data_IF_531392605626
#
_entry.id   IF_531392605626
#
_cell.length_a   1.000
_cell.length_b   1.000
_cell.length_c   1.000
_cell.angle_alpha   90.00
_cell.angle_beta   90.00
_cell.angle_gamma   90.00
#
_symmetry.space_group_name_H-M   'P 1'
#
loop_
_entity.id
_entity.type
_entity.pdbx_description
1 polymer ?
#
# COMPACT_ATOMS: atom_id res chain seq x y z
N UNK A 1 -19.80 -3.42 -21.80
CA UNK A 1 -19.72 -2.70 -22.10
C UNK A 1 -18.34 -2.06 -21.73
N UNK A 2 -17.23 -1.91 -22.81
CA UNK A 2 -15.87 -2.33 -22.45
C UNK A 2 -15.50 -0.95 -21.76
N UNK A 3 -14.87 -0.96 -21.03
CA UNK A 3 -14.32 0.14 -20.11
C UNK A 3 -12.64 0.65 -21.10
N UNK A 4 -13.19 2.27 -21.32
CA UNK A 4 -12.09 3.07 -21.88
C UNK A 4 -11.23 3.62 -20.98
N UNK A 5 -9.94 3.28 -21.11
CA UNK A 5 -9.27 3.62 -19.99
C UNK A 5 -8.43 4.82 -21.15
N UNK A 6 -7.52 5.71 -20.25
CA UNK A 6 -7.01 7.08 -20.57
C UNK A 6 -5.66 6.57 -21.63
N UNK A 7 -5.49 7.70 -22.19
CA UNK A 7 -4.20 7.58 -22.69
C UNK A 7 -3.22 7.97 -21.92
N UNK A 8 -1.66 7.80 -21.91
CA UNK A 8 -0.71 8.36 -20.90
C UNK A 8 -1.01 9.91 -20.96
N UNK A 9 -1.48 10.75 -21.46
CA UNK A 9 -1.20 12.20 -21.07
C UNK A 9 -2.27 12.58 -19.95
N UNK A 10 -3.43 11.70 -20.36
CA UNK A 10 -4.90 11.91 -19.92
C UNK A 10 -4.57 11.52 -18.45
N UNK A 11 -4.17 10.23 -18.32
CA UNK A 11 -3.33 9.93 -17.32
C UNK A 11 -2.98 10.56 -16.27
N UNK A 12 -1.20 10.69 -16.49
CA UNK A 12 -0.60 12.14 -16.47
C UNK A 12 -1.84 13.26 -15.39
N UNK A 13 -2.05 14.20 -16.81
CA UNK A 13 -2.99 15.22 -16.05
C UNK A 13 -4.44 14.81 -15.50
N UNK A 14 -4.52 13.42 -15.40
CA UNK A 14 -5.87 13.20 -14.58
C UNK A 14 -6.03 14.09 -13.38
N UNK A 15 -7.47 13.80 -12.98
CA UNK A 15 -7.86 14.28 -11.91
C UNK A 15 -7.09 14.25 -10.64
N UNK A 16 -6.97 15.08 -9.23
CA UNK A 16 -5.98 14.83 -8.01
C UNK A 16 -7.31 14.59 -7.30
N UNK A 17 -6.63 13.24 -6.84
CA UNK A 17 -8.01 12.41 -5.64
C UNK A 17 -7.32 12.03 -4.74
N UNK A 18 -7.77 12.48 -3.33
CA UNK A 18 -7.32 12.07 -2.31
C UNK A 18 -8.35 11.13 -1.45
N UNK A 19 -7.28 9.59 -1.43
CA UNK A 19 -8.79 8.84 -1.22
C UNK A 19 -8.46 8.55 0.07
N UNK A 20 -9.45 8.38 1.16
CA UNK A 20 -8.73 8.33 2.62
C UNK A 20 -10.18 7.10 2.87
N UNK A 21 -9.01 6.32 3.91
CA UNK A 21 -9.73 4.57 4.25
C UNK A 21 -8.88 4.12 4.97
N UNK A 22 -9.54 2.63 5.66
CA UNK A 22 -8.72 1.52 5.88
C UNK A 22 -7.41 0.98 5.10
N UNK A 23 -7.12 -0.11 5.59
CA UNK A 23 -6.26 -1.02 4.35
C UNK A 23 -6.98 -1.67 3.07
N UNK A 24 -7.49 -2.69 3.39
CA UNK A 24 -8.51 -3.15 2.03
C UNK A 24 -9.16 -2.76 1.28
N UNK A 25 -9.79 -1.83 1.75
CA UNK A 25 -11.49 -1.36 1.00
C UNK A 25 -10.75 0.10 0.73
N UNK A 26 -9.66 0.54 1.31
CA UNK A 26 -8.89 1.87 0.34
C UNK A 26 -7.87 0.90 -0.71
N UNK A 27 -6.93 0.29 -0.53
CA UNK A 27 -6.56 -0.22 -1.38
C UNK A 27 -7.06 -1.02 -2.52
N UNK A 28 -8.06 -1.62 -2.24
CA UNK A 28 -8.94 -2.28 -3.37
C UNK A 28 -10.14 -0.39 -4.58
N UNK A 29 -9.80 0.64 -3.38
CA UNK A 29 -9.93 1.52 -4.82
C UNK A 29 -8.98 1.97 -5.42
N UNK A 30 -7.71 2.40 -4.58
CA UNK A 30 -6.90 2.16 -5.48
C UNK A 30 -6.45 1.72 -6.49
N UNK A 31 -6.68 0.57 -6.76
CA UNK A 31 -6.10 -0.27 -7.40
C UNK A 31 -6.98 0.40 -8.87
N UNK A 32 -8.42 0.77 -8.38
CA UNK A 32 -9.34 1.02 -9.73
C UNK A 32 -8.84 2.45 -10.39
N UNK A 33 -8.98 2.99 -9.49
CA UNK A 33 -8.61 4.61 -9.28
C UNK A 33 -6.98 5.21 -10.44
N UNK A 34 -6.00 4.32 -9.76
CA UNK A 34 -4.68 4.64 -11.11
C UNK A 34 -4.53 3.78 -12.10
N UNK A 35 -6.01 3.70 -12.58
CA UNK A 35 -6.18 2.99 -13.79
C UNK A 35 -6.65 4.36 -15.23
N UNK A 36 -7.10 5.26 -14.40
CA UNK A 36 -8.11 6.60 -14.86
C UNK A 36 -6.91 7.51 -14.41
N UNK A 37 -6.18 8.24 -13.30
CA UNK A 37 -5.16 9.19 -13.05
C UNK A 37 -3.97 8.76 -12.36
N UNK A 38 -3.31 9.32 -12.58
CA UNK A 38 -1.59 9.59 -11.65
C UNK A 38 -1.50 10.21 -10.42
N UNK A 39 -2.72 11.31 -10.35
CA UNK A 39 -2.28 11.89 -9.42
C UNK A 39 -3.43 11.67 -8.44
N UNK A 40 -3.23 10.47 -7.36
CA UNK A 40 -3.59 9.88 -6.17
C UNK A 40 -2.69 10.13 -4.99
N UNK A 41 -3.66 10.82 -4.05
CA UNK A 41 -2.73 10.46 -2.47
C UNK A 41 -4.24 9.39 -2.02
N UNK A 42 -3.42 8.23 -1.19
CA UNK A 42 -4.13 7.54 -0.42
C UNK A 42 -3.68 8.64 1.08
N UNK A 43 -4.62 8.47 1.90
CA UNK A 43 -4.52 8.56 3.70
C UNK A 43 -5.53 7.72 4.17
N UNK A 44 -4.02 6.88 4.42
CA UNK A 44 -4.53 5.91 5.85
C UNK A 44 -5.22 5.84 6.86
N UNK A 45 -5.96 5.44 7.26
CA UNK A 45 -6.48 5.23 8.88
C UNK A 45 -5.58 4.99 9.78
N UNK A 46 -5.41 5.47 10.86
CA UNK A 46 -4.55 4.50 11.84
C UNK A 46 -5.53 4.29 13.19
N UNK A 47 -6.94 4.12 12.60
CA UNK A 47 -7.66 3.66 14.06
C UNK A 47 -7.84 2.44 14.33
N UNK A 48 -7.14 1.20 13.25
CA UNK A 48 -7.17 -0.35 13.45
C UNK A 48 -6.28 -0.85 14.12
N UNK A 49 -6.34 -1.55 15.61
CA UNK A 49 -5.40 -2.25 16.26
C UNK A 49 -5.46 -3.66 15.75
N UNK A 50 -5.59 -4.20 14.61
CA UNK A 50 -5.11 -5.73 14.91
C UNK A 50 -4.35 -6.27 14.07
N UNK A 51 -3.64 -7.05 14.02
CA UNK A 51 -2.88 -8.12 13.71
C UNK A 51 -1.78 -8.05 13.95
N UNK A 52 -0.61 -7.84 13.71
CA UNK A 52 0.43 -7.64 13.18
C UNK A 52 1.12 -5.96 13.13
N UNK A 53 0.01 -5.45 12.38
CA UNK A 53 0.32 -4.04 12.54
C UNK A 53 -0.09 -3.23 13.88
N UNK A 54 -1.02 -4.20 14.36
CA UNK A 54 -1.46 -3.44 16.13
C UNK A 54 -0.17 -3.52 16.76
N UNK A 55 0.32 -4.95 17.04
CA UNK A 55 1.29 -5.20 18.03
C UNK A 55 2.76 -3.90 17.97
N UNK A 56 2.88 -3.50 16.13
CA UNK A 56 4.00 -3.23 16.15
C UNK A 56 3.57 -1.73 16.60
N UNK A 57 2.54 -1.02 16.03
CA UNK A 57 1.98 0.35 16.53
C UNK A 57 2.48 0.00 18.82
N UNK A 58 1.57 -0.23 18.94
CA UNK A 58 1.77 -0.59 20.38
C UNK A 58 3.29 -0.74 21.06
N UNK A 59 4.10 -1.43 20.83
CA UNK A 59 5.20 -1.85 20.96
C UNK A 59 6.29 -0.45 20.43
N UNK A 60 5.94 0.01 19.56
CA UNK A 60 6.80 1.09 18.38
C UNK A 60 6.30 2.34 18.49
N UNK A 61 5.07 2.59 19.09
CA UNK A 61 4.33 3.65 18.94
C UNK A 61 4.06 3.99 17.31
N UNK A 62 4.23 3.12 16.41
CA UNK A 62 4.30 3.41 14.93
C UNK A 62 2.99 3.38 14.20
N UNK A 63 2.50 4.16 12.78
CA UNK A 63 1.10 3.79 12.55
C UNK A 63 1.65 2.32 12.01
N UNK A 64 -0.08 1.51 11.39
CA UNK A 64 -0.31 0.47 10.96
C UNK A 64 0.73 0.00 9.73
N UNK A 65 1.50 -0.57 10.00
CA UNK A 65 2.56 -1.20 8.55
C UNK A 65 2.17 -1.96 7.62
N UNK A 66 0.96 -2.27 8.32
CA UNK A 66 0.49 -3.80 7.28
C UNK A 66 -0.55 -2.72 6.15
N UNK A 67 -1.68 -2.10 6.85
CA UNK A 67 -2.07 -0.92 5.94
C UNK A 67 -1.63 -0.09 4.83
N UNK A 68 -0.52 0.32 5.54
CA UNK A 68 0.22 1.41 4.62
C UNK A 68 0.71 0.76 3.41
N UNK A 69 1.57 -0.70 3.98
CA UNK A 69 1.70 -1.51 2.26
C UNK A 69 1.17 -2.06 1.65
N UNK A 70 -0.11 -2.31 2.27
CA UNK A 70 -1.51 -2.72 1.04
C UNK A 70 -1.72 -1.42 -0.10
N UNK A 71 -1.75 -0.66 0.61
CA UNK A 71 -1.42 1.45 -0.28
C UNK A 71 -0.46 1.02 -1.24
N UNK A 72 0.77 0.68 -0.81
CA UNK A 72 1.70 1.05 -1.55
C UNK A 72 1.74 -0.22 -2.42
N UNK A 73 1.58 -1.24 -2.33
CA UNK A 73 1.37 -2.14 -3.33
C UNK A 73 0.16 -1.59 -4.52
N UNK A 74 -0.98 -1.55 -3.93
CA UNK A 74 -2.40 -0.65 -4.92
C UNK A 74 -1.44 0.53 -5.70
N UNK A 75 -0.82 1.52 -5.32
CA UNK A 75 -0.50 2.65 -5.84
C UNK A 75 0.80 2.33 -6.74
N UNK A 76 1.43 0.80 -7.36
CA UNK A 76 2.66 0.85 -7.55
C UNK A 76 2.18 0.29 -8.90
N UNK A 77 3.40 1.08 -9.82
CA UNK A 77 2.82 0.58 -11.30
C UNK A 77 2.91 -0.92 -11.73
N UNK A 78 4.05 -1.34 -10.84
CA UNK A 78 4.24 -2.93 -10.84
C UNK A 78 3.61 -3.73 -9.94
N UNK A 79 2.91 -3.82 -9.79
CA UNK A 79 1.85 -4.63 -8.13
C UNK A 79 2.86 -6.04 -7.98
N UNK A 80 3.20 -6.81 -9.08
CA UNK A 80 3.95 -8.24 -8.47
C UNK A 80 5.25 -7.55 -8.21
N UNK A 81 5.69 -7.37 -8.49
CA UNK A 81 7.33 -6.71 -8.02
C UNK A 81 7.12 -6.21 -6.82
N UNK A 82 6.38 -4.92 -6.65
CA UNK A 82 6.27 -4.59 -5.52
C UNK A 82 5.91 -5.67 -4.43
N UNK A 83 4.62 -5.87 -4.78
CA UNK A 83 4.61 -6.93 -3.59
C UNK A 83 5.84 -8.35 -3.21
N UNK A 84 5.95 -8.71 -4.00
CA UNK A 84 7.37 -9.69 -3.73
C UNK A 84 8.36 -8.57 -3.18
N UNK A 85 8.94 -7.42 -3.30
CA UNK A 85 9.57 -6.80 -2.36
C UNK A 85 8.99 -6.63 -1.06
N UNK A 86 8.00 -6.33 -0.70
CA UNK A 86 7.43 -5.77 -0.04
C UNK A 86 7.28 -6.97 0.99
N UNK A 87 7.07 -8.08 0.78
CA UNK A 87 6.76 -9.70 1.59
C UNK A 87 8.14 -9.99 1.13
N UNK A 88 9.28 -9.67 0.98
CA UNK A 88 10.65 -10.58 1.19
C UNK A 88 11.00 -10.35 2.43
N UNK A 89 11.44 -11.54 3.37
CA UNK A 89 11.26 -11.81 4.84
C UNK A 89 13.04 -12.20 5.05
N UNK A 90 13.68 -11.34 5.87
CA UNK A 90 15.02 -11.66 6.34
C UNK A 90 15.49 -13.20 6.86
N UNK A 91 16.37 -13.50 6.17
CA UNK A 91 16.48 -14.90 6.33
C UNK A 91 17.23 -15.20 8.30
N UNK A 92 17.51 -16.70 8.26
CA UNK A 92 17.72 -16.93 9.99
C UNK A 92 19.38 -16.27 9.63
N UNK A 93 19.73 -15.37 11.06
CA UNK A 93 21.56 -15.06 10.78
C UNK A 93 21.25 -13.12 10.55
N UNK A 94 20.13 -12.86 10.65
CA UNK A 94 19.80 -10.93 10.20
C UNK A 94 19.88 -10.45 11.35
N UNK A 95 19.83 -11.43 12.20
CA UNK A 95 19.87 -10.14 13.99
C UNK A 95 18.65 -10.36 14.17
N UNK A 96 18.36 -9.07 14.87
CA UNK A 96 16.52 -8.72 15.12
C UNK A 96 15.89 -8.45 13.90
N UNK A 97 16.17 -8.35 12.27
CA UNK A 97 15.67 -8.67 11.20
C UNK A 97 15.18 -9.94 10.71
N UNK A 98 15.87 -11.04 11.25
CA UNK A 98 15.19 -12.47 11.14
C UNK A 98 13.61 -12.68 11.21
N UNK A 99 13.06 -13.37 10.07
CA UNK A 99 11.87 -13.14 10.30
C UNK A 99 11.16 -12.35 9.48
N UNK A 100 11.25 -10.32 10.06
CA UNK A 100 10.92 -9.45 9.29
C UNK A 100 10.49 -9.78 7.87
N UNK A 101 9.36 -9.18 7.30
CA UNK A 101 9.01 -8.61 6.11
C UNK A 101 10.11 -7.11 5.86
N UNK A 102 10.11 -7.10 4.52
CA UNK A 102 11.42 -5.67 4.30
C UNK A 102 9.94 -4.84 4.29
N UNK A 103 8.44 -5.29 3.77
CA UNK A 103 7.65 -4.14 3.92
C UNK A 103 7.01 -3.53 5.09
N UNK A 104 7.35 -4.48 6.44
CA UNK A 104 7.18 -3.91 7.78
C UNK A 104 8.42 -3.03 8.30
N UNK A 105 9.32 -2.81 7.61
CA UNK A 105 9.93 -2.20 8.06
C UNK A 105 10.20 -0.26 7.62
#
# INVERSE_FOLDING_TARGET
MAESYPTLQQWERGPKIAAIGGGTGLSTMLRGLKKYTQNLTAIVTVADDGGGSGMLRQDLGMPPPGDIRHCMEALANTEPIMGQLLSYRFPEGSGSLTGQSFGNL
#
